data_IF_779982333577
#
_entry.id   IF_779982333577
#
_cell.length_a   1.000
_cell.length_b   1.000
_cell.length_c   1.000
_cell.angle_alpha   90.00
_cell.angle_beta   90.00
_cell.angle_gamma   90.00
#
_symmetry.space_group_name_H-M   'P 1'
#
loop_
_entity.id
_entity.type
_entity.pdbx_description
1 polymer ?
#
# COMPACT_ATOMS: atom_id res chain seq x y z
N UNK A 1 -51.21 57.30 -10.52
CA UNK A 1 -49.99 57.62 -11.32
C UNK A 1 -49.68 58.52 -10.06
N UNK A 2 -48.60 57.61 -9.14
CA UNK A 2 -47.20 57.90 -9.15
C UNK A 2 -46.85 56.63 -8.39
N UNK A 3 -45.95 55.06 -8.70
CA UNK A 3 -45.69 54.36 -7.70
C UNK A 3 -45.21 53.22 -8.58
N UNK A 4 -44.47 53.60 -10.14
CA UNK A 4 -43.58 52.35 -10.38
C UNK A 4 -42.63 52.87 -11.21
N UNK A 5 -40.84 53.76 -10.81
CA UNK A 5 -39.99 53.69 -11.15
C UNK A 5 -38.82 53.79 -9.82
N UNK A 6 -38.65 52.81 -8.96
CA UNK A 6 -37.79 53.51 -7.93
C UNK A 6 -37.13 52.14 -7.51
N UNK A 7 -36.81 50.84 -8.76
CA UNK A 7 -36.56 50.00 -8.04
C UNK A 7 -35.32 49.07 -9.41
N UNK A 8 -34.65 49.47 -9.89
CA UNK A 8 -34.43 49.01 -11.03
C UNK A 8 -32.77 49.55 -10.92
N UNK A 9 -32.72 50.21 -10.62
CA UNK A 9 -31.54 51.21 -9.79
C UNK A 9 -30.17 50.42 -8.71
N UNK A 10 -30.56 49.21 -7.94
CA UNK A 10 -29.97 48.49 -7.07
C UNK A 10 -29.02 47.55 -7.62
N UNK A 11 -29.40 46.95 -9.05
CA UNK A 11 -28.20 45.98 -9.63
C UNK A 11 -26.74 46.52 -10.28
N UNK A 12 -26.39 47.14 -10.31
CA UNK A 12 -25.65 48.05 -11.00
C UNK A 12 -24.37 48.63 -10.48
N UNK A 13 -24.10 48.23 -9.29
CA UNK A 13 -23.12 48.54 -8.43
C UNK A 13 -22.53 47.82 -7.49
N UNK A 14 -21.98 46.56 -8.05
CA UNK A 14 -20.72 45.65 -7.30
C UNK A 14 -20.01 45.34 -8.62
N UNK A 15 -18.94 46.05 -8.72
CA UNK A 15 -17.90 46.00 -9.49
C UNK A 15 -16.65 44.92 -9.17
N UNK A 16 -16.48 44.45 -9.95
CA UNK A 16 -14.74 43.84 -9.91
C UNK A 16 -14.00 43.43 -8.90
N UNK A 17 -14.24 42.49 -8.30
CA UNK A 17 -12.78 42.13 -7.73
C UNK A 17 -12.10 41.62 -8.90
N UNK A 18 -10.32 41.85 -8.34
CA UNK A 18 -9.34 40.82 -9.29
C UNK A 18 -8.97 39.45 -8.81
N UNK A 19 -9.18 38.72 -9.48
CA UNK A 19 -8.87 37.08 -8.98
C UNK A 19 -7.45 37.26 -8.89
N UNK A 20 -7.00 37.03 -7.86
CA UNK A 20 -6.15 37.13 -7.12
C UNK A 20 -5.60 35.41 -7.76
N UNK A 21 -4.83 34.96 -8.47
CA UNK A 21 -3.94 34.25 -9.34
C UNK A 21 -3.18 34.05 -8.43
N UNK A 22 -3.28 32.96 -6.96
CA UNK A 22 -1.96 32.37 -6.38
C UNK A 22 -1.13 31.58 -6.82
N UNK A 23 -0.02 31.79 -7.48
CA UNK A 23 0.50 31.30 -8.57
C UNK A 23 1.30 30.23 -7.10
N UNK A 24 1.16 29.21 -6.20
CA UNK A 24 1.78 28.18 -5.73
C UNK A 24 2.81 27.55 -6.60
N UNK A 25 3.83 28.23 -6.28
CA UNK A 25 5.27 27.54 -7.22
C UNK A 25 5.66 26.05 -6.54
N UNK A 26 5.82 25.30 -7.32
CA UNK A 26 5.80 23.92 -6.72
C UNK A 26 7.62 24.24 -6.10
N UNK A 27 7.68 23.98 -4.61
CA UNK A 27 8.72 24.18 -3.82
C UNK A 27 9.16 22.46 -4.23
N UNK A 28 10.19 21.89 -5.16
CA UNK A 28 10.99 20.78 -4.97
C UNK A 28 11.57 20.55 -3.92
N UNK A 29 10.82 19.83 -2.89
CA UNK A 29 11.94 19.46 -1.58
C UNK A 29 12.93 18.50 -2.31
N UNK A 30 14.07 19.08 -2.22
CA UNK A 30 15.34 18.07 -3.00
C UNK A 30 15.51 17.19 -1.51
N UNK A 31 14.91 16.25 -1.53
CA UNK A 31 14.95 14.83 -0.63
C UNK A 31 16.10 14.94 -0.52
N UNK A 32 16.50 14.55 0.87
CA UNK A 32 18.08 14.35 1.41
C UNK A 32 18.18 12.64 0.82
N UNK A 33 19.00 12.41 -0.39
CA UNK A 33 19.80 11.50 -0.17
C UNK A 33 20.47 10.84 0.68
N UNK A 34 19.97 9.46 1.42
CA UNK A 34 20.70 8.91 2.08
C UNK A 34 21.63 8.11 1.71
N UNK A 35 22.45 7.79 2.56
CA UNK A 35 23.59 7.45 1.57
C UNK A 35 24.16 6.16 1.11
N UNK A 36 25.49 5.89 0.15
CA UNK A 36 25.80 4.84 0.40
C UNK A 36 25.19 3.25 0.10
N UNK A 37 24.68 2.64 -0.52
CA UNK A 37 24.57 1.53 -0.78
C UNK A 37 26.04 0.63 -1.34
N UNK A 38 26.35 -0.33 -1.68
CA UNK A 38 27.62 -1.10 -1.83
C UNK A 38 27.90 -0.98 -3.53
N UNK A 39 28.82 -1.14 -4.30
CA UNK A 39 28.99 -0.70 -5.39
C UNK A 39 28.49 -2.34 -5.84
N UNK A 40 27.54 -2.71 -6.68
CA UNK A 40 27.55 -3.96 -6.96
C UNK A 40 25.63 -4.37 -8.05
N UNK A 41 24.83 -3.64 -7.45
CA UNK A 41 23.81 -3.85 -8.46
C UNK A 41 23.24 -2.93 -8.87
N UNK A 42 23.46 -1.98 -9.59
CA UNK A 42 22.43 -1.15 -10.61
C UNK A 42 22.00 -1.16 -11.64
N UNK A 43 20.70 -1.75 -10.74
CA UNK A 43 19.39 -1.76 -11.93
C UNK A 43 18.15 -1.20 -10.74
N UNK A 44 18.20 -0.09 -10.96
CA UNK A 44 16.94 0.19 -9.63
C UNK A 44 15.58 0.61 -11.10
N UNK A 45 14.83 -0.75 -10.67
CA UNK A 45 13.82 -0.56 -11.76
C UNK A 45 12.81 0.03 -10.96
N UNK A 46 12.49 1.78 -11.32
CA UNK A 46 11.73 2.49 -10.81
C UNK A 46 9.91 2.16 -10.67
N UNK A 47 9.74 0.61 -10.60
CA UNK A 47 8.17 0.41 -10.75
C UNK A 47 7.79 -0.11 -9.52
N UNK A 48 9.00 -0.06 -8.20
CA UNK A 48 8.45 -0.46 -7.16
C UNK A 48 8.11 0.18 -5.94
N UNK A 49 8.55 1.26 -5.77
CA UNK A 49 9.03 2.56 -4.88
C UNK A 49 7.22 3.08 -4.14
N UNK A 50 6.84 2.67 -3.07
CA UNK A 50 5.86 2.80 -2.28
C UNK A 50 4.98 1.70 -2.31
N UNK A 51 5.31 0.51 -3.11
CA UNK A 51 4.25 -0.81 -3.79
C UNK A 51 4.09 -1.18 -1.99
N UNK A 52 5.45 -1.49 -0.68
CA UNK A 52 5.43 -1.80 0.35
C UNK A 52 4.66 -1.68 1.32
N UNK A 53 3.86 -0.09 0.91
CA UNK A 53 3.42 0.63 1.81
C UNK A 53 1.82 0.67 1.65
N UNK A 54 1.20 0.02 0.60
CA UNK A 54 0.21 -0.04 0.12
C UNK A 54 -0.65 -1.30 0.08
N UNK A 55 0.44 -2.48 -0.22
CA UNK A 55 0.09 -3.73 -0.60
C UNK A 55 0.71 -4.53 0.40
N UNK A 56 -0.10 -5.37 0.67
CA UNK A 56 0.38 -6.48 1.86
C UNK A 56 0.59 -8.27 1.49
N UNK A 57 1.22 -8.82 1.60
CA UNK A 57 1.37 -10.20 1.22
C UNK A 57 2.75 -11.21 0.96
N UNK A 58 2.23 -12.15 0.37
CA UNK A 58 3.40 -13.23 0.41
C UNK A 58 3.59 -13.45 -1.63
N UNK A 59 2.97 -12.49 -1.80
CA UNK A 59 3.33 -12.49 -3.32
C UNK A 59 4.22 -12.05 -3.65
N UNK A 60 5.21 -11.00 -2.57
CA UNK A 60 6.68 -10.63 -2.62
C UNK A 60 7.70 -11.30 -2.72
N UNK A 61 7.49 -12.93 -2.29
CA UNK A 61 8.25 -13.95 -2.26
C UNK A 61 8.47 -14.92 -3.82
N UNK A 62 7.04 -14.92 -4.30
CA UNK A 62 6.45 -15.60 -5.82
C UNK A 62 6.13 -14.49 -7.18
N UNK A 63 6.46 -12.92 -6.64
CA UNK A 63 6.20 -12.25 -7.81
C UNK A 63 6.95 -11.35 -8.05
N UNK A 64 7.35 -10.72 -8.88
CA UNK A 64 8.62 -10.18 -9.68
C UNK A 64 8.04 -9.05 -10.44
N UNK A 65 8.58 -7.73 -10.78
CA UNK A 65 7.87 -6.54 -11.26
C UNK A 65 6.70 -6.36 -10.84
N UNK A 66 6.22 -5.76 -10.09
CA UNK A 66 4.84 -5.84 -9.47
C UNK A 66 4.79 -4.06 -8.99
N UNK A 67 3.45 -3.41 -9.54
CA UNK A 67 2.90 -2.38 -9.42
C UNK A 67 1.41 -2.28 -8.96
N UNK A 68 1.41 -0.80 -8.29
CA UNK A 68 0.12 -0.73 -8.67
C UNK A 68 -0.61 0.43 -9.74
N UNK A 69 -1.62 0.34 -10.32
CA UNK A 69 -1.97 1.48 -10.92
C UNK A 69 -3.88 2.27 -10.69
N UNK A 70 -3.72 2.93 -10.56
CA UNK A 70 -5.03 3.70 -10.65
C UNK A 70 -5.67 3.58 -12.14
N UNK A 71 -7.15 3.16 -12.34
CA UNK A 71 -7.83 3.40 -12.78
C UNK A 71 -8.83 4.67 -12.72
N UNK A 72 -8.69 5.53 -13.38
CA UNK A 72 -9.21 6.86 -13.14
C UNK A 72 -11.13 6.54 -13.53
N UNK A 73 -10.75 5.28 -13.89
CA UNK A 73 -12.46 5.16 -14.59
C UNK A 73 -12.92 4.34 -13.68
N UNK A 74 -12.35 3.55 -12.86
CA UNK A 74 -12.81 2.32 -12.00
C UNK A 74 -12.55 3.13 -10.64
N UNK A 75 -13.59 2.66 -9.13
CA UNK A 75 -13.05 2.84 -8.37
C UNK A 75 -11.58 2.67 -7.01
N UNK A 76 -11.40 1.20 -8.70
CA UNK A 76 -10.31 0.14 -7.58
C UNK A 76 -9.09 0.07 -8.33
N UNK A 77 -8.36 0.25 -7.35
CA UNK A 77 -6.91 -0.25 -7.57
C UNK A 77 -5.87 -1.07 -7.94
N UNK A 78 -5.44 -1.21 -9.10
CA UNK A 78 -4.88 -2.63 -9.42
C UNK A 78 -3.74 -2.88 -9.20
N UNK A 79 -3.32 -3.78 -8.41
CA UNK A 79 -2.00 -4.63 -8.37
C UNK A 79 -2.13 -4.99 -9.30
N UNK A 80 -0.57 -5.32 -10.55
CA UNK A 80 -0.12 -6.10 -11.72
C UNK A 80 1.27 -6.32 -11.09
N UNK A 81 1.77 -7.73 -11.35
CA UNK A 81 2.61 -8.11 -11.78
C UNK A 81 3.02 -8.87 -12.90
N UNK A 82 4.17 -8.65 -13.30
CA UNK A 82 4.78 -9.00 -15.07
C UNK A 82 5.33 -10.98 -14.82
N UNK A 83 5.55 -11.22 -13.84
CA UNK A 83 6.00 -12.41 -13.40
C UNK A 83 5.75 -12.91 -12.30
N UNK A 84 4.90 -14.09 -11.98
CA UNK A 84 4.50 -14.45 -10.95
C UNK A 84 4.81 -15.99 -11.17
N UNK A 85 5.79 -16.78 -10.31
CA UNK A 85 5.91 -18.41 -10.48
C UNK A 85 4.60 -19.20 -10.13
N UNK A 86 4.51 -20.11 -11.05
CA UNK A 86 3.61 -21.17 -11.38
C UNK A 86 4.54 -22.49 -10.32
N UNK A 87 3.58 -23.37 -10.03
CA UNK A 87 4.28 -24.43 -9.25
C UNK A 87 5.72 -25.65 -10.35
N UNK A 88 5.34 -25.16 -11.82
CA UNK A 88 5.89 -25.74 -12.53
C UNK A 88 7.56 -25.11 -12.90
N UNK A 89 7.75 -23.78 -12.52
CA UNK A 89 8.71 -23.21 -12.28
C UNK A 89 8.65 -22.20 -13.38
N UNK A 90 7.72 -22.04 -13.89
CA UNK A 90 7.52 -20.83 -15.08
C UNK A 90 7.19 -19.54 -14.88
N UNK A 91 6.79 -18.79 -15.82
CA UNK A 91 6.13 -17.26 -14.95
C UNK A 91 4.48 -16.97 -15.67
N UNK A 92 3.84 -17.06 -14.99
CA UNK A 92 2.89 -16.10 -15.80
C UNK A 92 2.31 -14.69 -15.05
N UNK A 93 2.02 -13.81 -16.34
CA UNK A 93 1.61 -12.54 -15.61
C UNK A 93 -0.38 -12.32 -15.15
N UNK A 94 0.26 -11.49 -13.78
CA UNK A 94 -1.00 -11.85 -13.27
C UNK A 94 -1.95 -10.03 -13.11
N UNK A 95 -3.02 -10.21 -12.50
CA UNK A 95 -3.70 -8.96 -11.81
C UNK A 95 -4.61 -9.10 -11.35
N UNK A 96 -4.60 -8.40 -10.00
CA UNK A 96 -6.01 -8.00 -8.73
C UNK A 96 -6.05 -7.32 -8.59
N UNK A 97 -7.81 -6.99 -8.48
CA UNK A 97 -8.15 -5.80 -8.26
C UNK A 97 -7.96 -5.42 -6.84
N UNK A 98 -7.92 -4.67 -6.52
CA UNK A 98 -7.68 -3.68 -5.10
C UNK A 98 -9.04 -3.62 -4.95
N UNK A 99 -8.69 -3.04 -3.16
CA UNK A 99 -10.51 -2.72 -2.79
C UNK A 99 -11.60 -3.23 -3.46
N UNK A 100 -11.41 -4.86 -3.46
CA UNK A 100 -12.21 -5.83 -3.57
C UNK A 100 -13.42 -5.74 -1.92
N UNK A 101 -14.88 -6.06 -2.13
CA UNK A 101 -15.23 -5.85 -0.60
C UNK A 101 -15.35 -7.42 -0.07
N UNK A 102 -14.82 -8.06 -1.12
CA UNK A 102 -14.63 -9.64 -0.38
C UNK A 102 -12.94 -9.07 -0.19
N UNK A 103 -11.83 -8.62 -0.21
CA UNK A 103 -10.88 -8.28 -0.17
C UNK A 103 -10.14 -7.42 1.08
N UNK A 104 -11.00 -7.26 1.95
CA UNK A 104 -10.98 -6.41 3.46
C UNK A 104 -9.67 -6.12 3.44
N UNK A 105 -8.53 -6.78 3.57
CA UNK A 105 -7.59 -6.46 4.26
C UNK A 105 -6.41 -5.83 3.21
N UNK A 106 -6.40 -6.43 2.10
CA UNK A 106 -5.32 -6.30 1.37
C UNK A 106 -4.35 -6.90 0.98
N UNK A 107 -4.07 -7.85 1.10
CA UNK A 107 -3.20 -8.91 1.70
C UNK A 107 -3.38 -9.60 0.65
N UNK A 108 -2.30 -10.43 -0.07
CA UNK A 108 -2.50 -11.10 -1.61
C UNK A 108 -1.80 -12.01 -1.09
N UNK A 109 -1.88 -13.36 -1.94
CA UNK A 109 -0.59 -14.13 -2.08
C UNK A 109 -0.77 -14.91 -3.66
N UNK A 110 0.00 -15.91 -4.21
CA UNK A 110 0.37 -16.16 -5.06
C UNK A 110 -0.08 -17.84 -5.20
N UNK A 111 -1.31 -17.83 -6.09
CA UNK A 111 -1.42 -19.60 -6.42
C UNK A 111 -1.15 -20.37 -7.97
N UNK A 112 0.08 -20.88 -8.20
CA UNK A 112 0.00 -21.11 -9.11
C UNK A 112 0.33 -20.12 -10.27
N UNK A 113 1.19 -18.97 -9.82
CA UNK A 113 1.26 -18.07 -10.94
C UNK A 113 0.15 -17.07 -10.53
N UNK A 114 -1.12 -16.91 -9.63
CA UNK A 114 -1.76 -16.08 -10.09
C UNK A 114 -2.17 -15.72 -8.63
N UNK A 115 -2.51 -14.13 -8.50
CA UNK A 115 -2.41 -13.40 -7.67
C UNK A 115 -4.00 -13.16 -6.89
N UNK A 116 -3.93 -14.16 -5.80
CA UNK A 116 -5.43 -13.91 -4.97
C UNK A 116 -5.18 -13.28 -3.73
N UNK A 117 -6.25 -13.05 -2.83
CA UNK A 117 -6.82 -12.56 -1.75
C UNK A 117 -6.50 -14.04 -0.72
N UNK A 118 -5.43 -13.07 0.18
CA UNK A 118 -5.53 -14.02 1.65
C UNK A 118 -5.76 -13.40 2.50
N UNK A 119 -7.17 -14.21 3.04
CA UNK A 119 -8.22 -13.29 3.69
C UNK A 119 -7.99 -13.82 5.09
N UNK A 120 -7.39 -15.01 5.14
CA UNK A 120 -6.73 -15.58 6.88
C UNK A 120 -5.84 -14.24 7.49
N UNK A 121 -4.79 -14.06 6.70
CA UNK A 121 -3.19 -13.57 6.79
C UNK A 121 -3.57 -11.91 7.16
N UNK A 122 -3.16 -11.61 8.27
CA UNK A 122 -3.15 -10.27 8.79
C UNK A 122 -2.53 -9.04 8.27
N UNK A 123 -3.02 -8.05 8.04
CA UNK A 123 -2.14 -6.76 7.20
C UNK A 123 -0.81 -6.86 7.53
N UNK A 124 0.33 -6.31 7.21
CA UNK A 124 1.63 -5.66 8.07
C UNK A 124 2.46 -6.49 6.68
N UNK A 125 4.02 -5.19 7.14
CA UNK A 125 5.24 -5.71 6.62
C UNK A 125 5.89 -6.69 6.61
N UNK A 126 5.59 -7.46 7.57
CA UNK A 126 6.00 -8.74 8.34
C UNK A 126 6.26 -9.64 7.25
N UNK A 127 5.21 -9.40 6.40
CA UNK A 127 5.38 -10.46 4.49
C UNK A 127 6.39 -10.44 4.18
N UNK A 128 7.39 -9.22 3.88
CA UNK A 128 8.39 -8.78 3.10
C UNK A 128 9.68 -9.59 4.11
N UNK A 129 9.55 -9.93 4.82
CA UNK A 129 10.65 -10.90 5.63
C UNK A 129 10.38 -12.10 6.64
N UNK A 130 9.01 -12.39 7.02
CA UNK A 130 8.61 -13.32 7.00
C UNK A 130 7.99 -14.02 6.42
N UNK A 131 8.33 -15.88 6.47
CA UNK A 131 7.73 -17.12 5.88
C UNK A 131 7.03 -17.85 6.45
N UNK A 132 6.23 -18.99 5.70
CA UNK A 132 5.87 -20.31 6.65
C UNK A 132 4.72 -19.99 7.81
N UNK A 133 4.34 -18.45 7.42
CA UNK A 133 2.83 -17.91 8.43
C UNK A 133 2.06 -19.34 8.36
N UNK A 134 1.59 -19.21 9.63
CA UNK A 134 0.17 -19.77 9.73
C UNK A 134 -0.72 -19.77 11.21
N UNK A 135 -1.89 -19.59 11.10
CA UNK A 135 -2.49 -18.85 11.89
C UNK A 135 -3.50 -19.96 12.72
N UNK A 136 -3.25 -20.17 14.22
CA UNK A 136 -3.77 -21.17 15.14
C UNK A 136 -4.66 -20.35 16.21
N UNK A 137 -5.79 -20.83 16.09
CA UNK A 137 -6.92 -20.40 17.57
C UNK A 137 -6.27 -18.86 17.85
N UNK A 138 -6.12 -17.90 16.69
CA UNK A 138 -5.66 -16.92 16.91
C UNK A 138 -4.60 -16.40 17.30
N UNK A 139 -3.23 -17.34 16.86
CA UNK A 139 -2.05 -16.81 16.90
C UNK A 139 -1.69 -16.90 15.70
N UNK A 140 -1.06 -15.99 15.23
CA UNK A 140 0.17 -15.67 14.16
C UNK A 140 1.51 -16.28 14.64
N UNK A 141 2.26 -17.79 13.88
CA UNK A 141 3.10 -17.77 14.14
C UNK A 141 4.04 -17.82 12.61
N UNK A 142 4.95 -17.62 12.52
CA UNK A 142 5.82 -17.39 11.41
C UNK A 142 7.33 -17.55 11.70
N UNK A 143 8.00 -17.58 10.65
CA UNK A 143 9.60 -17.82 10.75
C UNK A 143 10.66 -16.48 9.90
N UNK A 144 10.66 -15.24 10.77
CA UNK A 144 11.20 -13.83 10.38
C UNK A 144 12.87 -13.96 10.08
N UNK A 145 13.58 -13.29 9.18
CA UNK A 145 14.83 -12.87 8.97
C UNK A 145 14.82 -11.31 10.18
N UNK A 146 16.43 -12.47 11.18
CA UNK A 146 16.89 -11.30 12.23
C UNK A 146 18.07 -12.20 12.35
N UNK A 147 18.80 -11.22 12.91
CA UNK A 147 20.02 -12.22 13.84
C UNK A 147 20.07 -12.73 15.14
N UNK A 148 20.76 -13.82 15.29
CA UNK A 148 21.02 -14.53 14.42
C UNK A 148 19.54 -15.31 13.41
N UNK A 149 20.19 -16.54 12.38
CA UNK A 149 19.58 -16.57 11.37
C UNK A 149 17.60 -16.99 11.77
N UNK A 150 16.66 -16.92 10.30
CA UNK A 150 15.39 -17.17 11.06
C UNK A 150 14.71 -17.38 12.36
N UNK A 151 14.51 -16.53 12.86
CA UNK A 151 13.60 -17.14 14.16
C UNK A 151 11.84 -17.57 14.07
N UNK A 152 11.79 -18.17 14.91
CA UNK A 152 10.93 -18.70 14.59
C UNK A 152 9.22 -17.42 15.75
N UNK A 153 8.60 -17.23 15.66
CA UNK A 153 7.82 -16.48 16.54
C UNK A 153 6.03 -15.70 16.73
N UNK A 154 6.29 -15.59 17.44
CA UNK A 154 4.63 -15.99 17.39
C UNK A 154 3.89 -14.74 18.19
N UNK A 155 3.02 -14.40 17.92
CA UNK A 155 1.64 -13.10 18.40
C UNK A 155 0.43 -13.26 18.39
N UNK A 156 -0.09 -12.87 19.27
CA UNK A 156 -1.75 -13.05 19.43
C UNK A 156 -2.37 -11.81 18.31
N UNK A 157 -3.44 -12.31 17.33
CA UNK A 157 -3.93 -11.53 16.53
C UNK A 157 -4.91 -10.99 17.11
N UNK A 158 -5.33 -11.03 17.88
CA UNK A 158 -6.35 -9.83 19.04
C UNK A 158 -5.19 -8.55 19.96
N UNK A 159 -4.09 -8.84 19.24
CA UNK A 159 -3.16 -7.35 19.79
C UNK A 159 -2.66 -6.41 18.53
N UNK A 160 -2.84 -6.86 17.79
CA UNK A 160 -2.64 -5.85 16.24
C UNK A 160 -3.66 -5.27 15.26
N UNK A 161 -3.61 -4.33 14.86
CA UNK A 161 -4.81 -4.61 13.70
C UNK A 161 -3.01 -4.58 12.33
N UNK A 162 -1.79 -4.68 12.63
CA UNK A 162 -0.93 -4.71 12.08
C UNK A 162 0.27 -5.08 12.13
N UNK A 163 0.93 -5.82 11.23
CA UNK A 163 2.41 -6.51 12.38
C UNK A 163 3.14 -6.42 11.32
N UNK A 164 4.42 -5.99 12.18
CA UNK A 164 5.78 -6.07 11.71
C UNK A 164 6.81 -7.05 11.78
N UNK A 165 7.53 -7.06 11.14
CA UNK A 165 9.05 -8.07 11.62
C UNK A 165 9.87 -6.90 12.22
N UNK A 166 10.47 -6.89 13.78
CA UNK A 166 11.15 -6.50 14.08
C UNK A 166 12.85 -7.24 15.04
N UNK A 167 13.52 -7.05 14.12
CA UNK A 167 15.11 -8.14 14.24
C UNK A 167 14.30 -9.32 14.56
N UNK A 168 13.79 -10.27 13.52
CA UNK A 168 13.13 -11.47 13.87
C UNK A 168 12.06 -11.93 14.54
N UNK A 169 11.33 -10.50 15.41
CA UNK A 169 10.00 -10.90 16.45
C UNK A 169 9.21 -9.97 15.80
N UNK A 170 7.73 -11.14 15.44
CA UNK A 170 6.61 -10.72 15.51
C UNK A 170 5.92 -9.16 15.97
N UNK A 171 5.82 -7.84 15.97
CA UNK A 171 5.45 -6.87 16.88
C UNK A 171 4.54 -6.16 16.30
N UNK A 172 3.53 -5.30 16.79
CA UNK A 172 2.64 -4.75 16.63
C UNK A 172 3.06 -3.51 15.38
N UNK A 173 2.86 -2.75 14.19
CA UNK A 173 3.24 -1.98 13.72
C UNK A 173 3.11 -0.07 14.68
N UNK A 174 3.70 0.58 15.16
CA UNK A 174 3.66 1.84 15.98
C UNK A 174 2.02 2.42 15.73
N UNK A 175 1.65 2.51 16.35
CA UNK A 175 0.16 3.85 16.45
C UNK A 175 -0.70 2.59 15.86
N UNK A 176 -0.62 1.46 16.36
CA UNK A 176 -2.05 1.04 16.59
C UNK A 176 -2.59 0.10 17.50
N UNK A 177 -2.02 0.36 18.56
CA UNK A 177 -2.52 -0.51 19.63
C UNK A 177 -4.35 0.17 19.87
N UNK A 178 -4.82 -1.47 19.89
CA UNK A 178 -6.13 -1.46 20.31
C UNK A 178 -6.55 -0.76 21.67
N UNK A 179 -6.94 -0.06 21.49
CA UNK A 179 -7.96 0.68 22.32
C UNK A 179 -9.30 0.00 22.93
N UNK A 180 -9.00 -0.52 23.80
CA UNK A 180 -10.89 -1.37 24.43
C UNK A 180 -11.86 -0.40 24.76
#
# INVERSE_FOLDING_TARGET
MVLRQALVLLVLLSLSLPAIQLTVRPTVVKGRTCGNSPPGFTHEEPHQEGLHDRVYGTFYHSCYKCWTEFDDDRPNQRLSCEKCTQDDGSFKKSIVYMGNPECTKDVYRTVNGSLECDYLMPPGRFHETCFDCNITADVLKCYCQGYPPKIATTIGMGECNKFINNHGQLRCEPGQEITD
#
